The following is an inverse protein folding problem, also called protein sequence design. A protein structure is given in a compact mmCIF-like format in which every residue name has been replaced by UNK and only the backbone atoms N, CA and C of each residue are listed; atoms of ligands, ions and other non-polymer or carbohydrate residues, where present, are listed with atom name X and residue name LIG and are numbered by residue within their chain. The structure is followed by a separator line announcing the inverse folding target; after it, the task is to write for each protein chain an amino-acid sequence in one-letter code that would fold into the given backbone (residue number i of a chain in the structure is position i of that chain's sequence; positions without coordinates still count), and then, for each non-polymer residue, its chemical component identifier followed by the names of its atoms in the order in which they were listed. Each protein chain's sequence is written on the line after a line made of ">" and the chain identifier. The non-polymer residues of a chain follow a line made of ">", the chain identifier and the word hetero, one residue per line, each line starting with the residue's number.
data_IF_036688784311
#
_entry.id   IF_036688784311
#
_cell.length_a   1.000
_cell.length_b   1.000
_cell.length_c   1.000
_cell.angle_alpha   90.00
_cell.angle_beta   90.00
_cell.angle_gamma   90.00
#
_symmetry.space_group_name_H-M   'P 1'
#
loop_
_entity.id
_entity.type
_entity.pdbx_description
1 polymer ?
#
# COMPACT_ATOMS: atom_id res chain seq x y z
N UNK A 1 0.73 -42.99 34.99
CA UNK A 1 -0.76 -42.50 34.96
C UNK A 1 -0.92 -40.80 34.80
N UNK A 2 0.33 -39.81 34.59
CA UNK A 2 0.68 -38.61 34.14
C UNK A 2 0.24 -38.76 32.87
N UNK A 3 0.78 -39.72 31.91
CA UNK A 3 0.64 -39.47 30.55
C UNK A 3 -0.61 -39.59 30.26
N UNK A 4 -1.55 -40.59 30.68
CA UNK A 4 -3.07 -40.90 30.46
C UNK A 4 -3.46 -39.26 30.82
N UNK A 5 -3.32 -38.88 31.86
CA UNK A 5 -4.56 -37.26 32.04
C UNK A 5 -3.80 -36.92 30.96
N UNK A 6 -2.69 -36.46 30.96
CA UNK A 6 -2.33 -35.07 29.76
C UNK A 6 -2.83 -35.68 27.83
N UNK A 7 -3.16 -36.66 28.11
CA UNK A 7 -3.29 -37.44 26.94
C UNK A 7 -5.27 -36.83 26.72
N UNK A 8 -5.80 -37.66 27.79
CA UNK A 8 -7.22 -37.73 28.04
C UNK A 8 -7.84 -35.98 27.82
N UNK A 9 -6.79 -35.04 28.79
CA UNK A 9 -6.67 -33.75 28.47
C UNK A 9 -7.16 -32.75 27.15
N UNK A 10 -5.84 -33.78 26.67
CA UNK A 10 -5.68 -33.27 25.05
C UNK A 10 -6.67 -33.27 24.08
N UNK A 11 -7.37 -34.60 24.59
CA UNK A 11 -8.51 -35.34 23.82
C UNK A 11 -10.16 -34.22 23.81
N UNK A 12 -9.90 -34.11 24.72
CA UNK A 12 -11.21 -33.49 25.52
C UNK A 12 -11.13 -31.70 25.09
N UNK A 13 -10.05 -31.63 24.81
CA UNK A 13 -9.67 -29.77 24.78
C UNK A 13 -10.28 -29.98 23.21
N UNK A 14 -9.30 -30.75 22.26
CA UNK A 14 -9.89 -30.63 20.69
C UNK A 14 -11.49 -31.05 20.58
N UNK A 15 -11.72 -32.34 21.63
CA UNK A 15 -13.56 -32.37 21.10
C UNK A 15 -14.26 -31.49 21.44
N UNK A 16 -14.14 -30.39 22.13
CA UNK A 16 -14.44 -28.84 22.49
C UNK A 16 -14.58 -28.22 21.75
N UNK A 17 -13.35 -27.76 21.08
CA UNK A 17 -12.64 -26.83 20.43
C UNK A 17 -13.44 -27.34 18.90
N UNK A 18 -13.43 -28.94 18.33
CA UNK A 18 -14.09 -28.79 16.87
C UNK A 18 -15.71 -28.73 17.12
N UNK A 19 -15.83 -29.18 18.81
CA UNK A 19 -17.28 -28.88 18.91
C UNK A 19 -18.11 -27.36 18.90
N UNK A 20 -17.37 -26.72 19.35
CA UNK A 20 -17.43 -25.60 19.19
C UNK A 20 -17.59 -24.13 17.54
N UNK A 21 -16.28 -25.27 17.09
CA UNK A 21 -15.71 -24.62 15.80
C UNK A 21 -17.06 -24.84 15.14
N UNK A 22 -17.32 -26.32 14.74
CA UNK A 22 -18.62 -26.83 14.11
C UNK A 22 -19.93 -26.03 14.15
N UNK A 23 -19.88 -25.99 15.46
CA UNK A 23 -21.79 -25.26 16.16
C UNK A 23 -21.34 -24.35 15.23
N UNK A 24 -20.35 -23.02 15.61
CA UNK A 24 -20.18 -21.60 15.35
C UNK A 24 -20.47 -21.51 14.28
N UNK A 25 -19.65 -22.75 13.35
CA UNK A 25 -19.43 -22.68 11.73
C UNK A 25 -21.04 -23.13 11.33
N UNK A 26 -21.93 -23.71 11.69
CA UNK A 26 -23.17 -23.91 11.41
C UNK A 26 -24.59 -23.25 11.19
N UNK A 27 -23.99 -22.13 12.78
CA UNK A 27 -24.85 -20.42 12.94
C UNK A 27 -24.75 -19.40 12.12
N UNK A 28 -23.26 -19.64 11.43
CA UNK A 28 -22.80 -18.38 10.50
C UNK A 28 -23.36 -18.52 8.94
N UNK A 29 -23.67 -20.33 8.91
CA UNK A 29 -24.03 -20.85 7.61
C UNK A 29 -25.56 -20.71 7.85
N UNK A 30 -26.44 -20.78 8.67
CA UNK A 30 -27.90 -20.83 8.68
C UNK A 30 -28.24 -19.35 9.11
N UNK A 31 -27.80 -18.59 9.61
CA UNK A 31 -28.22 -16.80 10.04
C UNK A 31 -27.80 -16.41 8.16
N UNK A 32 -26.88 -16.72 7.72
CA UNK A 32 -27.05 -16.40 6.10
C UNK A 32 -27.88 -17.03 4.73
N UNK A 33 -28.31 -18.18 4.92
CA UNK A 33 -29.05 -18.44 3.89
C UNK A 33 -30.47 -18.46 4.66
N UNK A 34 -30.74 -18.34 5.53
CA UNK A 34 -31.88 -17.48 6.37
C UNK A 34 -31.91 -15.72 5.82
N UNK A 35 -31.32 -14.85 5.63
CA UNK A 35 -31.43 -13.96 5.45
C UNK A 35 -31.05 -13.48 4.56
N UNK A 36 -30.14 -14.16 3.71
CA UNK A 36 -30.23 -13.96 2.03
C UNK A 36 -30.90 -14.73 0.76
N UNK A 37 -31.19 -14.05 -0.12
CA UNK A 37 -31.61 -15.51 -1.22
C UNK A 37 -31.12 -16.38 -1.86
N UNK A 38 -31.43 -17.48 -1.97
CA UNK A 38 -31.01 -18.06 -2.74
C UNK A 38 -29.89 -18.31 -3.40
N UNK A 39 -29.66 -17.48 -4.64
CA UNK A 39 -28.68 -16.85 -5.15
C UNK A 39 -27.53 -16.15 -4.82
N UNK A 40 -27.47 -16.01 -3.16
CA UNK A 40 -27.22 -15.16 -2.49
C UNK A 40 -25.85 -16.18 -1.73
N UNK A 41 -26.20 -17.42 -1.85
CA UNK A 41 -26.13 -18.36 -0.76
C UNK A 41 -24.42 -18.43 -0.96
N UNK A 42 -23.39 -18.02 -1.88
CA UNK A 42 -22.03 -18.04 -1.88
C UNK A 42 -21.63 -17.27 -0.56
N UNK A 43 -22.52 -16.28 -0.06
CA UNK A 43 -21.80 -15.04 0.25
C UNK A 43 -21.63 -15.67 1.79
N UNK A 44 -22.53 -16.68 2.30
CA UNK A 44 -22.80 -17.51 3.39
C UNK A 44 -21.38 -18.61 3.53
N UNK A 45 -21.11 -18.56 2.50
CA UNK A 45 -19.54 -19.47 2.60
C UNK A 45 -18.41 -18.85 2.74
N UNK A 46 -18.89 -17.20 1.95
CA UNK A 46 -17.32 -16.19 1.86
C UNK A 46 -17.34 -15.92 3.25
N UNK A 47 -18.84 -15.54 4.02
CA UNK A 47 -18.39 -14.93 5.55
C UNK A 47 -17.94 -16.07 6.47
N UNK A 48 -18.75 -17.65 6.20
CA UNK A 48 -17.59 -18.32 7.28
C UNK A 48 -15.96 -18.57 6.97
N UNK A 49 -15.92 -18.62 5.76
CA UNK A 49 -14.34 -18.20 4.74
C UNK A 49 -13.86 -16.94 5.93
N UNK A 50 -14.48 -15.82 5.94
CA UNK A 50 -13.89 -14.47 6.17
C UNK A 50 -14.06 -15.01 7.97
N UNK A 51 -14.46 -15.58 8.50
CA UNK A 51 -14.93 -15.69 10.08
C UNK A 51 -14.08 -17.08 10.59
N UNK A 52 -14.86 -18.41 11.28
CA UNK A 52 -14.33 -19.20 11.20
C UNK A 52 -12.92 -20.23 10.60
N UNK A 53 -12.94 -20.06 9.64
CA UNK A 53 -12.09 -20.53 8.59
C UNK A 53 -11.00 -19.62 8.57
N UNK A 54 -11.11 -18.20 8.49
CA UNK A 54 -10.26 -17.21 8.47
C UNK A 54 -9.05 -17.67 9.87
N UNK A 55 -10.44 -16.96 10.66
CA UNK A 55 -9.25 -17.30 11.89
C UNK A 55 -8.57 -17.96 12.72
N UNK A 56 -8.81 -19.32 11.76
CA UNK A 56 -8.12 -20.35 11.71
C UNK A 56 -6.48 -20.53 10.79
N UNK A 57 -6.94 -19.76 9.62
CA UNK A 57 -5.64 -19.90 8.81
C UNK A 57 -4.99 -18.61 9.03
N UNK A 58 -5.64 -17.42 9.40
CA UNK A 58 -4.35 -16.63 10.33
C UNK A 58 -3.80 -16.96 11.24
N UNK A 59 -4.49 -17.79 12.15
CA UNK A 59 -3.48 -18.14 13.14
C UNK A 59 -2.51 -18.96 12.83
N UNK A 60 -2.70 -20.01 11.88
CA UNK A 60 -2.13 -21.17 11.80
C UNK A 60 -0.67 -20.36 10.69
N UNK A 61 -0.73 -19.15 10.12
CA UNK A 61 0.12 -17.79 9.52
C UNK A 61 0.68 -17.17 10.63
N UNK A 62 0.01 -17.02 11.18
CA UNK A 62 1.06 -16.64 12.34
C UNK A 62 1.87 -17.21 13.03
N UNK A 63 1.38 -18.49 13.50
CA UNK A 63 2.14 -19.27 14.33
C UNK A 63 3.36 -20.18 13.38
N UNK A 64 3.15 -20.11 12.18
CA UNK A 64 4.03 -21.03 11.58
C UNK A 64 4.78 -19.97 9.94
N UNK A 65 4.11 -19.21 9.42
CA UNK A 65 4.55 -18.46 8.11
C UNK A 65 4.90 -17.01 8.32
N UNK A 66 4.46 -16.82 9.31
CA UNK A 66 5.05 -15.23 9.57
C UNK A 66 6.79 -14.93 9.75
N UNK A 67 6.83 -13.92 9.29
CA UNK A 67 8.66 -14.11 9.39
C UNK A 67 9.06 -12.73 10.11
N UNK A 68 8.31 -11.87 9.96
CA UNK A 68 8.44 -10.58 10.34
C UNK A 68 7.27 -9.81 10.58
N UNK A 69 7.94 -8.58 11.79
CA UNK A 69 6.95 -8.08 12.57
C UNK A 69 5.81 -7.41 11.85
N UNK A 70 5.54 -6.98 11.10
CA UNK A 70 4.05 -6.90 10.29
C UNK A 70 3.82 -8.11 9.26
N UNK A 71 4.16 -8.64 9.18
CA UNK A 71 3.27 -9.92 8.77
C UNK A 71 2.21 -10.62 10.35
N UNK A 72 3.19 -10.44 10.87
CA UNK A 72 2.83 -11.12 12.13
C UNK A 72 1.20 -10.05 12.81
N UNK A 73 2.00 -8.86 13.30
CA UNK A 73 1.07 -7.52 13.16
C UNK A 73 -0.03 -7.87 12.37
N UNK A 74 -0.53 -7.82 11.13
CA UNK A 74 -1.33 -8.43 10.26
C UNK A 74 -2.15 -9.46 11.10
N UNK A 75 -1.43 -10.76 10.54
CA UNK A 75 -2.50 -12.08 10.75
C UNK A 75 -2.74 -11.83 12.46
N UNK A 76 -1.90 -11.43 13.19
CA UNK A 76 -2.95 -11.09 14.85
C UNK A 76 -3.93 -10.51 14.60
N UNK A 77 -4.11 -9.01 13.68
CA UNK A 77 -5.21 -8.03 13.61
C UNK A 77 -6.37 -8.79 12.98
N UNK A 78 -6.20 -9.81 12.00
CA UNK A 78 -7.02 -10.69 11.48
C UNK A 78 -7.57 -11.64 12.24
N UNK A 79 -6.56 -12.28 13.16
CA UNK A 79 -7.56 -13.36 14.07
C UNK A 79 -8.45 -12.82 14.89
N UNK A 80 -8.13 -12.03 15.37
CA UNK A 80 -9.36 -10.97 16.45
C UNK A 80 -10.50 -10.48 15.51
N UNK A 81 -10.30 -9.83 14.30
CA UNK A 81 -11.19 -9.64 13.51
C UNK A 81 -12.22 -10.67 12.81
N UNK A 82 -11.54 -11.57 12.67
CA UNK A 82 -12.72 -12.90 12.13
C UNK A 82 -13.45 -13.56 13.42
N UNK A 83 -12.50 -13.38 14.69
CA UNK A 83 -13.22 -13.93 15.87
C UNK A 83 -14.22 -13.17 15.98
N UNK A 84 -13.88 -11.50 16.12
CA UNK A 84 -14.80 -10.61 16.56
C UNK A 84 -16.35 -11.05 15.74
N UNK A 85 -16.11 -10.98 14.52
CA UNK A 85 -17.16 -11.11 13.28
C UNK A 85 -17.77 -12.24 13.82
N UNK A 86 -17.54 -13.76 14.17
CA UNK A 86 -17.51 -14.85 14.46
C UNK A 86 -18.72 -14.76 15.64
N UNK A 87 -18.23 -13.96 16.47
CA UNK A 87 -18.91 -13.93 18.19
C UNK A 87 -20.56 -12.79 17.71
N UNK A 88 -20.11 -11.76 16.73
CA UNK A 88 -21.23 -11.12 16.26
C UNK A 88 -22.33 -11.91 15.82
N UNK A 89 -22.09 -12.44 14.75
CA UNK A 89 -23.05 -13.48 13.71
C UNK A 89 -23.29 -14.42 14.73
N UNK A 90 -22.82 -15.09 15.81
CA UNK A 90 -23.23 -15.78 16.56
C UNK A 90 -24.00 -15.48 17.66
N UNK A 91 -23.93 -13.79 18.01
CA UNK A 91 -25.57 -13.17 18.86
C UNK A 91 -26.35 -12.66 17.87
N UNK A 92 -26.10 -12.16 16.73
CA UNK A 92 -27.09 -11.95 16.14
C UNK A 92 -28.18 -13.15 15.58
N UNK A 93 -27.92 -14.12 15.18
CA UNK A 93 -28.56 -15.64 15.23
C UNK A 93 -28.74 -16.25 15.97
N UNK A 94 -28.31 -15.72 17.44
CA UNK A 94 -29.30 -16.02 18.49
C UNK A 94 -30.67 -15.52 18.79
N UNK A 95 -29.71 -14.17 18.50
CA UNK A 95 -31.13 -12.62 18.82
C UNK A 95 -31.96 -13.19 18.03
N UNK A 96 -31.86 -13.10 16.79
CA UNK A 96 -32.80 -13.92 16.01
C UNK A 96 -33.64 -14.99 16.74
N UNK A 97 -33.69 -15.99 16.52
CA UNK A 97 -34.08 -17.35 16.99
C UNK A 97 -34.75 -16.97 18.25
N UNK A 98 -34.15 -16.19 19.10
CA UNK A 98 -34.49 -16.11 20.05
C UNK A 98 -35.93 -14.82 19.90
N UNK A 99 -36.20 -14.30 18.95
CA UNK A 99 -37.02 -13.30 18.96
C UNK A 99 -37.92 -13.93 18.16
N UNK A 100 -38.14 -14.68 17.22
CA UNK A 100 -38.78 -15.65 16.13
C UNK A 100 -39.80 -16.59 17.41
N UNK A 101 -38.79 -17.15 18.44
CA UNK A 101 -39.46 -18.13 19.93
C UNK A 101 -40.27 -16.92 20.80
N UNK A 102 -40.06 -15.58 20.48
CA UNK A 102 -41.25 -14.87 21.75
C UNK A 102 -40.36 -14.41 22.82
N UNK A 103 -38.86 -15.31 22.47
CA UNK A 103 -38.06 -15.07 24.16
C UNK A 103 -37.56 -13.24 24.13
N UNK A 104 -37.30 -12.76 23.48
CA UNK A 104 -37.29 -11.76 23.16
C UNK A 104 -37.24 -10.78 22.01
N UNK A 105 -37.03 -9.25 21.85
CA UNK A 105 -37.40 -8.47 21.06
C UNK A 105 -36.72 -8.70 19.41
N UNK A 106 -37.40 -9.18 18.45
CA UNK A 106 -36.95 -9.05 17.36
C UNK A 106 -36.15 -8.22 16.49
N UNK A 107 -35.20 -8.40 15.88
CA UNK A 107 -34.20 -7.84 15.27
C UNK A 107 -35.06 -7.09 14.52
N UNK A 108 -34.45 -5.99 14.08
CA UNK A 108 -35.36 -4.75 12.89
C UNK A 108 -34.37 -4.93 11.72
N UNK A 109 -35.27 -4.97 10.71
CA UNK A 109 -34.40 -5.26 9.38
C UNK A 109 -32.98 -4.39 9.11
N UNK A 110 -33.03 -2.85 9.58
CA UNK A 110 -32.21 -2.38 9.66
C UNK A 110 -30.53 -2.91 10.43
N UNK A 111 -30.72 -3.32 11.73
CA UNK A 111 -30.01 -4.40 12.49
C UNK A 111 -29.56 -5.73 11.36
N UNK A 112 -30.21 -6.23 10.74
CA UNK A 112 -29.88 -7.59 9.92
C UNK A 112 -29.07 -6.83 8.74
N UNK A 113 -29.54 -5.87 8.12
CA UNK A 113 -28.92 -5.55 7.08
C UNK A 113 -27.42 -4.52 7.45
N UNK A 114 -27.13 -4.27 8.50
CA UNK A 114 -25.99 -3.55 8.97
C UNK A 114 -24.87 -4.97 9.09
N UNK A 115 -25.66 -6.38 10.09
CA UNK A 115 -24.84 -7.69 10.12
C UNK A 115 -24.21 -7.89 8.65
N UNK A 116 -25.60 -8.01 7.27
CA UNK A 116 -24.89 -8.42 6.46
C UNK A 116 -23.56 -7.47 5.53
N UNK A 117 -24.12 -5.91 6.16
CA UNK A 117 -23.04 -4.99 5.71
C UNK A 117 -21.79 -5.32 6.11
N UNK A 118 -21.99 -5.57 7.96
CA UNK A 118 -20.67 -5.76 8.31
C UNK A 118 -19.55 -7.18 7.44
N UNK A 119 -20.40 -8.20 7.30
CA UNK A 119 -19.74 -9.16 6.73
C UNK A 119 -19.19 -8.93 5.39
N UNK A 120 -19.75 -8.38 4.74
CA UNK A 120 -19.07 -7.86 3.65
C UNK A 120 -18.05 -7.23 3.48
N UNK A 121 -17.47 -6.44 4.27
CA UNK A 121 -16.78 -5.69 4.63
C UNK A 121 -15.74 -6.84 4.92
N UNK A 122 -15.92 -7.14 6.37
CA UNK A 122 -14.99 -8.54 6.86
C UNK A 122 -14.23 -9.44 5.89
N UNK A 123 -15.47 -9.84 4.75
CA UNK A 123 -14.51 -10.57 3.97
C UNK A 123 -14.09 -9.50 2.80
N UNK A 124 -14.12 -8.29 2.78
CA UNK A 124 -12.84 -7.02 1.94
C UNK A 124 -11.94 -7.06 2.80
N UNK A 125 -11.87 -6.95 4.00
CA UNK A 125 -10.81 -7.22 4.96
C UNK A 125 -9.71 -8.20 4.74
N UNK A 126 -10.18 -9.11 4.73
CA UNK A 126 -9.52 -10.75 4.47
C UNK A 126 -9.12 -10.76 3.32
N UNK A 127 -9.42 -10.09 2.12
CA UNK A 127 -8.76 -9.92 0.82
C UNK A 127 -7.69 -9.00 0.98
N UNK A 128 -8.08 -8.06 1.43
CA UNK A 128 -6.92 -6.75 1.87
C UNK A 128 -6.13 -7.28 2.25
N UNK A 129 -5.99 -7.90 3.22
CA UNK A 129 -4.82 -8.62 4.55
C UNK A 129 -3.96 -9.66 4.23
N UNK A 130 -4.75 -10.44 2.94
CA UNK A 130 -3.82 -11.70 2.02
C UNK A 130 -2.98 -10.66 1.38
N UNK A 131 -3.27 -9.65 0.65
CA UNK A 131 -2.31 -8.88 -0.22
C UNK A 131 -1.35 -8.35 0.46
N UNK A 132 -2.06 -7.30 1.43
CA UNK A 132 -0.80 -7.31 2.30
C UNK A 132 0.18 -7.88 3.01
N UNK A 133 -0.57 -9.07 4.01
CA UNK A 133 0.79 -10.05 4.27
C UNK A 133 1.96 -10.54 2.64
N UNK A 134 1.34 -10.41 1.92
CA UNK A 134 2.42 -10.84 0.86
C UNK A 134 3.19 -9.58 0.52
N UNK A 135 2.42 -8.82 0.61
CA UNK A 135 3.81 -7.48 -0.07
C UNK A 135 4.57 -7.62 1.41
N UNK A 136 4.18 -7.52 2.67
CA UNK A 136 5.07 -7.46 3.52
C UNK A 136 6.10 -8.61 4.17
N UNK A 137 6.15 -9.34 3.07
CA UNK A 137 7.15 -10.76 3.29
C UNK A 137 8.72 -10.05 3.12
N UNK A 138 9.09 -10.77 3.75
CA UNK A 138 10.37 -9.79 3.79
C UNK A 138 11.44 -9.94 2.27
N UNK A 139 11.34 -11.24 1.51
CA UNK A 139 11.86 -11.00 0.28
C UNK A 139 11.55 -10.13 -0.57
N UNK A 140 9.92 -9.61 -0.63
CA UNK A 140 9.50 -9.03 -1.18
C UNK A 140 9.83 -7.48 -0.73
N UNK A 141 10.06 -7.68 0.14
CA UNK A 141 10.39 -5.61 0.96
C UNK A 141 11.78 -6.00 0.39
N UNK A 142 12.87 -6.43 0.55
CA UNK A 142 14.43 -6.89 0.42
C UNK A 142 14.15 -6.43 -1.68
N UNK A 143 13.76 -6.83 -2.28
CA UNK A 143 13.24 -6.63 -3.89
C UNK A 143 12.94 -5.59 -3.96
N UNK A 144 12.06 -5.15 -3.22
CA UNK A 144 10.98 -3.74 -3.79
C UNK A 144 12.27 -2.71 -2.91
N UNK A 145 12.87 -2.48 -1.96
CA UNK A 145 14.20 -1.39 -1.99
C UNK A 145 15.30 -1.49 -2.58
N UNK A 146 15.56 -3.21 -2.97
CA UNK A 146 16.77 -2.83 -4.58
C UNK A 146 16.47 -2.00 -5.40
N UNK A 147 14.85 -2.51 -6.17
CA UNK A 147 13.87 -1.89 -7.36
C UNK A 147 14.00 -0.33 -7.24
N UNK A 148 13.67 0.14 -5.46
CA UNK A 148 13.80 1.59 -5.46
C UNK A 148 15.35 1.86 -5.32
N UNK A 149 16.58 1.50 -5.03
CA UNK A 149 17.68 2.01 -4.94
C UNK A 149 18.21 1.91 -5.92
N UNK A 150 18.04 0.97 -7.07
CA UNK A 150 18.46 1.29 -8.42
C UNK A 150 17.74 2.18 -9.20
N UNK A 151 16.47 2.72 -8.78
CA UNK A 151 15.63 3.63 -9.40
C UNK A 151 16.03 4.98 -9.25
N UNK A 152 16.47 5.39 -7.93
CA UNK A 152 16.81 6.82 -7.45
C UNK A 152 18.40 6.72 -8.33
N UNK A 153 19.40 5.81 -8.17
CA UNK A 153 20.33 5.61 -9.23
C UNK A 153 20.40 6.14 -10.35
N UNK A 154 19.15 5.27 -11.37
CA UNK A 154 18.87 5.68 -12.32
C UNK A 154 18.61 7.27 -12.19
N UNK A 155 17.67 7.34 -11.77
CA UNK A 155 17.21 8.89 -11.63
C UNK A 155 18.45 10.66 -11.54
N UNK A 156 19.60 9.59 -10.66
CA UNK A 156 20.63 10.40 -10.75
C UNK A 156 21.36 11.11 -11.49
N UNK A 157 21.51 9.36 -12.34
CA UNK A 157 22.01 9.41 -13.62
C UNK A 157 21.72 10.24 -14.79
N UNK A 158 20.28 10.39 -15.09
CA UNK A 158 19.89 10.96 -15.80
C UNK A 158 19.75 12.45 -15.68
N UNK A 159 19.72 12.65 -14.41
CA UNK A 159 19.73 13.94 -14.02
C UNK A 159 21.49 14.92 -14.36
N UNK A 160 22.13 14.03 -13.84
CA UNK A 160 23.98 14.54 -14.22
C UNK A 160 23.57 14.39 -15.84
N UNK A 161 23.39 13.24 -16.44
CA UNK A 161 23.12 13.15 -18.16
C UNK A 161 22.77 14.98 -18.51
N UNK A 162 21.42 15.16 -17.94
CA UNK A 162 20.63 15.90 -18.35
C UNK A 162 21.31 17.86 -18.20
N UNK A 163 22.40 17.52 -16.95
CA UNK A 163 23.15 18.91 -16.81
C UNK A 163 24.26 18.93 -17.71
N UNK A 164 25.14 17.79 -18.00
CA UNK A 164 26.13 17.69 -19.34
C UNK A 164 25.18 17.79 -20.35
N UNK A 165 24.25 17.57 -21.03
CA UNK A 165 23.70 17.87 -22.19
C UNK A 165 23.57 19.19 -22.11
N UNK A 166 23.22 19.90 -21.33
CA UNK A 166 22.59 21.47 -21.48
C UNK A 166 24.09 22.11 -21.24
N UNK A 167 25.24 21.84 -21.03
CA UNK A 167 26.40 22.27 -20.49
C UNK A 167 27.09 22.25 -21.92
N UNK A 168 27.20 20.93 -22.66
CA UNK A 168 27.69 21.19 -24.03
C UNK A 168 26.83 21.86 -25.01
N UNK A 169 25.27 22.01 -24.68
CA UNK A 169 24.86 22.38 -25.86
C UNK A 169 24.94 24.05 -25.79
N UNK A 170 25.28 24.36 -24.62
CA UNK A 170 25.91 25.89 -23.96
C UNK A 170 27.32 26.22 -25.16
N UNK A 171 28.30 25.27 -24.87
CA UNK A 171 29.89 25.53 -25.60
C UNK A 171 29.55 25.46 -26.75
N UNK A 172 28.30 24.48 -27.38
CA UNK A 172 28.31 24.56 -29.09
C UNK A 172 27.63 25.79 -29.24
N UNK A 173 26.58 26.22 -28.54
CA UNK A 173 26.17 27.30 -29.40
C UNK A 173 27.36 28.58 -29.09
N UNK A 174 27.90 28.56 -27.91
CA UNK A 174 28.95 30.05 -28.17
C UNK A 174 29.89 29.27 -28.66
N UNK A 175 30.41 28.26 -29.19
CA UNK A 175 31.22 28.24 -30.41
C UNK A 175 31.22 28.31 -31.76
N UNK A 176 29.84 28.30 -32.22
CA UNK A 176 29.12 28.54 -33.27
C UNK A 176 28.58 30.13 -33.67
N UNK A 177 28.20 30.65 -32.16
CA UNK A 177 28.18 32.60 -32.48
C UNK A 177 29.27 33.18 -32.19
N UNK A 178 30.35 32.57 -32.30
CA UNK A 178 32.00 33.12 -32.20
C UNK A 178 32.17 33.24 -34.19
N UNK A 179 32.16 31.70 -34.42
CA UNK A 179 32.28 31.42 -35.60
C UNK A 179 31.38 32.38 -36.73
N UNK A 180 30.13 32.36 -36.64
CA UNK A 180 29.16 33.35 -37.06
C UNK A 180 29.57 34.81 -36.99
N UNK A 181 30.19 35.68 -35.92
CA UNK A 181 30.40 36.93 -35.87
C UNK A 181 31.90 37.06 -36.59
N UNK A 182 33.24 35.95 -36.61
CA UNK A 182 34.16 36.03 -36.93
C UNK A 182 33.87 36.15 -38.66
N UNK A 183 32.70 35.61 -38.94
CA UNK A 183 32.45 35.45 -40.58
C UNK A 183 31.66 36.56 -40.76
N UNK A 184 31.02 37.34 -40.03
CA UNK A 184 30.09 38.83 -40.47
C UNK A 184 31.66 39.76 -40.70
N UNK A 185 32.21 39.62 -39.42
CA UNK A 185 33.33 40.90 -39.46
C UNK A 185 34.01 40.82 -40.54
N UNK A 186 34.60 39.87 -41.46
CA UNK A 186 34.83 39.10 -42.34
C UNK A 186 34.56 39.74 -43.57
N UNK A 187 33.40 39.70 -43.72
CA UNK A 187 32.00 40.15 -44.87
C UNK A 187 32.01 41.70 -44.83
N UNK A 188 32.25 42.06 -43.58
CA UNK A 188 32.26 43.60 -43.21
C UNK A 188 33.56 44.55 -43.45
N UNK A 189 34.56 43.75 -43.20
CA UNK A 189 35.69 44.20 -43.76
C UNK A 189 35.74 44.20 -45.48
N UNK A 190 35.13 43.47 -46.33
CA UNK A 190 35.22 43.81 -47.75
C UNK A 190 33.97 45.03 -48.05
N UNK A 191 33.48 45.68 -47.21
CA UNK A 191 32.95 46.80 -47.60
C UNK A 191 33.70 48.13 -47.57
N UNK A 192 34.69 48.47 -48.12
CA UNK A 192 35.42 49.75 -48.37
C UNK A 192 34.71 50.84 -48.58
N UNK A 193 33.39 50.65 -48.17
CA UNK A 193 32.21 51.93 -48.07
C UNK A 193 31.82 52.34 -47.02
N UNK A 194 32.50 52.40 -45.68
CA UNK A 194 32.40 53.13 -44.53
C UNK A 194 33.13 54.35 -44.69
N UNK A 195 32.34 55.78 -44.48
CA UNK A 195 32.80 57.21 -44.35
C UNK A 195 34.02 56.72 -43.61
N UNK A 196 35.09 57.62 -43.40
CA UNK A 196 36.27 58.14 -42.96
C UNK A 196 35.23 59.15 -41.70
N UNK A 197 34.91 59.17 -40.31
CA UNK A 197 34.97 60.20 -39.30
C UNK A 197 33.62 59.32 -38.55
N UNK A 198 34.04 58.51 -37.25
CA UNK A 198 33.66 58.80 -35.86
C UNK A 198 34.80 58.87 -35.19
N UNK A 199 35.15 59.90 -34.47
CA UNK A 199 36.03 60.34 -33.27
C UNK A 199 36.32 58.64 -32.56
N UNK A 200 37.37 58.19 -31.75
CA UNK A 200 37.49 57.44 -30.76
C UNK A 200 37.32 58.43 -29.87
N UNK A 201 36.32 58.19 -29.00
CA UNK A 201 35.85 58.59 -27.80
C UNK A 201 36.32 57.55 -26.93
N UNK A 202 37.53 58.16 -26.14
CA UNK A 202 38.10 57.56 -25.33
C UNK A 202 37.43 56.54 -24.26
N UNK A 203 38.32 55.13 -23.80
CA UNK A 203 38.12 54.55 -22.51
C UNK A 203 38.10 55.16 -21.13
N UNK A 204 37.70 54.53 -20.33
CA UNK A 204 38.29 54.72 -18.79
C UNK A 204 37.71 55.91 -18.12
N UNK A 205 36.66 55.35 -17.26
CA UNK A 205 36.52 55.37 -15.77
C UNK A 205 35.31 55.18 -15.17
N UNK A 206 34.70 53.91 -14.67
CA UNK A 206 34.02 53.73 -13.57
C UNK A 206 34.17 52.38 -13.12
N UNK A 207 35.50 51.51 -13.07
CA UNK A 207 36.02 50.38 -12.08
C UNK A 207 36.83 50.84 -11.38
N UNK A 208 36.67 52.00 -10.20
CA UNK A 208 37.74 52.00 -9.39
C UNK A 208 36.94 53.06 -8.22
N UNK A 209 35.78 52.03 -7.82
CA UNK A 209 35.35 52.40 -6.50
C UNK A 209 34.29 51.55 -6.28
N UNK A 210 34.67 50.18 -6.30
CA UNK A 210 34.43 49.25 -5.09
C UNK A 210 35.05 47.99 -4.47
N UNK A 211 36.24 48.98 -4.28
CA UNK A 211 37.34 47.76 -3.68
C UNK A 211 37.50 48.34 -2.07
N UNK A 212 37.08 49.75 -1.76
CA UNK A 212 36.99 50.17 -0.80
C UNK A 212 36.52 50.13 0.78
N UNK A 213 35.40 49.35 0.35
CA UNK A 213 34.10 48.95 1.25
C UNK A 213 33.75 47.93 2.36
N UNK A 214 35.15 47.46 2.38
CA UNK A 214 35.00 46.27 2.94
C UNK A 214 36.45 45.53 3.75
N UNK A 215 37.08 46.36 4.31
CA UNK A 215 37.72 46.54 5.41
C UNK A 215 36.93 46.88 6.84
#
# INVERSE_FOLDING_TARGET
>A
MKDLSKWIGKLMFWGMAIALITYAASRTLDFVSNTLPQEDRMVGYLALAATTIGAIAWLLTFLQNSEGIAQKGIALVMIVLDVGGEIVLFTVDTLMRSGEAGLTRVLTAEEVRMTVMGMSILIGLNIIATFAFHIMDIENMENMEEQLSDWKIRLAIQKAKREKATSIAEEIANREAEKYAKTQRQKDRTDRTLPKGVPVMAAETEQENLADSQR
#
